data_IF_489684426583
#
_entry.id   IF_489684426583
#
_cell.length_a   1.000
_cell.length_b   1.000
_cell.length_c   1.000
_cell.angle_alpha   90.00
_cell.angle_beta   90.00
_cell.angle_gamma   90.00
#
_symmetry.space_group_name_H-M   'P 1'
#
loop_
_entity.id
_entity.type
_entity.pdbx_description
1 polymer ?
#
# COMPACT_ATOMS: atom_id res chain seq x y z
N UNK A 1 -19.89 -7.89 -35.28
CA UNK A 1 -18.62 -7.38 -34.37
C UNK A 1 -19.25 -6.21 -33.64
N UNK A 2 -19.00 -6.80 -32.30
CA UNK A 2 -19.89 -5.81 -31.09
C UNK A 2 -18.53 -4.82 -30.53
N UNK A 3 -18.77 -3.35 -30.74
CA UNK A 3 -18.11 -2.36 -30.24
C UNK A 3 -17.63 -2.69 -28.48
N UNK A 4 -16.94 -3.73 -27.91
CA UNK A 4 -17.02 -3.14 -26.26
C UNK A 4 -16.68 -1.62 -26.11
N UNK A 5 -17.49 -1.22 -25.65
CA UNK A 5 -17.39 0.58 -24.91
C UNK A 5 -16.03 0.55 -23.99
N UNK A 6 -14.95 1.43 -24.53
CA UNK A 6 -14.04 1.90 -23.56
C UNK A 6 -14.52 2.43 -22.82
N UNK A 7 -14.69 1.72 -21.50
CA UNK A 7 -14.97 2.22 -20.18
C UNK A 7 -13.90 3.27 -20.19
N UNK A 8 -14.68 4.55 -19.53
CA UNK A 8 -14.38 5.78 -19.30
C UNK A 8 -13.35 5.76 -18.01
N UNK A 9 -11.78 6.28 -18.47
CA UNK A 9 -10.65 5.99 -17.61
C UNK A 9 -10.13 7.52 -16.47
N UNK A 10 -10.82 8.18 -16.51
CA UNK A 10 -11.33 9.51 -15.98
C UNK A 10 -11.96 9.03 -14.50
N UNK A 11 -11.07 9.56 -13.48
CA UNK A 11 -11.68 9.76 -12.54
C UNK A 11 -13.24 10.77 -12.52
N UNK A 12 -13.95 10.75 -12.03
CA UNK A 12 -15.50 11.41 -11.44
C UNK A 12 -15.70 12.45 -10.42
N UNK A 13 -14.49 12.45 -9.43
CA UNK A 13 -14.22 12.88 -8.04
C UNK A 13 -14.12 14.56 -7.96
N UNK A 14 -14.72 14.84 -7.44
CA UNK A 14 -14.39 16.35 -6.59
C UNK A 14 -12.84 16.50 -5.76
N UNK A 15 -13.12 15.24 -4.95
CA UNK A 15 -12.02 15.59 -3.84
C UNK A 15 -10.72 14.37 -4.13
N UNK A 16 -10.21 15.20 -5.22
CA UNK A 16 -8.48 15.22 -5.50
C UNK A 16 -7.82 16.58 -5.23
N UNK A 17 -6.72 15.91 -4.59
CA UNK A 17 -5.92 16.70 -3.73
C UNK A 17 -4.46 16.44 -4.58
N UNK A 18 -3.64 17.63 -5.08
CA UNK A 18 -2.26 17.03 -5.28
C UNK A 18 -1.50 17.69 -4.49
N UNK A 19 -0.54 17.04 -3.69
CA UNK A 19 0.15 16.57 -3.36
C UNK A 19 1.95 16.98 -3.44
N UNK A 20 2.68 17.40 -2.89
CA UNK A 20 4.04 17.59 -3.01
C UNK A 20 4.63 16.67 -3.76
N UNK A 21 5.72 17.16 -5.25
CA UNK A 21 6.11 15.80 -5.72
C UNK A 21 4.94 15.83 -7.22
N UNK A 22 4.08 16.33 -7.24
CA UNK A 22 2.63 16.01 -8.10
C UNK A 22 2.11 14.99 -7.94
N UNK A 23 2.29 14.44 -6.58
CA UNK A 23 1.50 13.24 -6.43
C UNK A 23 0.09 13.39 -6.33
N UNK A 24 -0.69 12.49 -6.22
CA UNK A 24 -2.55 12.67 -6.39
C UNK A 24 -2.79 12.11 -5.50
N UNK A 25 -3.47 12.32 -4.63
CA UNK A 25 -4.29 11.87 -3.81
C UNK A 25 -6.09 12.02 -3.73
N UNK A 26 -6.86 10.77 -4.00
CA UNK A 26 -8.40 10.68 -4.30
C UNK A 26 -8.69 10.14 -3.13
N UNK A 27 -9.58 10.48 -1.99
CA UNK A 27 -10.23 10.40 -0.92
C UNK A 27 -11.68 9.87 -1.65
N UNK A 28 -11.86 8.70 -1.27
CA UNK A 28 -13.26 7.89 -1.24
C UNK A 28 -13.89 6.92 -0.33
N UNK A 29 -14.61 8.35 0.20
CA UNK A 29 -15.60 7.47 1.66
C UNK A 29 -16.36 6.43 0.89
N UNK A 30 -16.55 5.67 1.49
CA UNK A 30 -17.68 4.71 1.32
C UNK A 30 -19.33 5.14 1.10
N UNK A 31 -19.57 6.04 1.96
CA UNK A 31 -20.93 6.75 1.52
C UNK A 31 -21.10 8.15 0.03
N UNK A 32 -19.98 7.90 -0.75
CA UNK A 32 -20.07 8.81 -2.00
C UNK A 32 -20.37 7.60 -3.12
N UNK A 33 -19.60 6.54 -2.70
CA UNK A 33 -20.00 5.40 -3.80
C UNK A 33 -21.54 5.45 -4.00
N UNK A 34 -21.69 4.88 -5.55
CA UNK A 34 -22.75 5.08 -6.11
C UNK A 34 -22.79 3.19 -6.64
N UNK A 35 -23.64 2.86 -7.02
CA UNK A 35 -23.46 1.51 -7.87
C UNK A 35 -24.24 1.60 -9.55
N UNK A 36 -22.65 2.54 -9.51
CA UNK A 36 -22.18 2.71 -11.14
C UNK A 36 -20.82 1.88 -10.94
N UNK A 37 -20.59 1.53 -12.10
CA UNK A 37 -19.52 1.02 -12.77
C UNK A 37 -18.05 2.25 -13.32
N UNK A 38 -17.82 2.87 -11.84
CA UNK A 38 -16.67 3.94 -11.99
C UNK A 38 -15.08 3.42 -11.67
N UNK A 39 -14.70 4.04 -12.13
CA UNK A 39 -12.78 4.04 -11.04
C UNK A 39 -13.04 4.01 -10.16
N UNK A 40 -13.52 4.99 -9.06
CA UNK A 40 -13.55 5.15 -7.91
C UNK A 40 -14.29 3.60 -7.09
N UNK A 41 -15.39 3.14 -7.65
CA UNK A 41 -15.74 2.11 -7.19
C UNK A 41 -14.86 1.12 -7.35
N UNK A 42 -14.31 0.59 -8.74
CA UNK A 42 -13.29 -0.38 -8.71
C UNK A 42 -11.89 -0.60 -7.52
N UNK A 43 -11.39 0.97 -7.62
CA UNK A 43 -10.34 1.11 -6.43
C UNK A 43 -10.55 0.88 -5.38
N UNK A 44 -11.85 1.53 -4.92
CA UNK A 44 -12.56 1.38 -3.18
C UNK A 44 -12.48 -0.23 -3.03
N UNK A 45 -13.64 -0.95 -4.49
CA UNK A 45 -13.98 -2.59 -3.93
C UNK A 45 -12.56 -3.49 -4.43
N UNK A 46 -11.26 -2.94 -4.92
CA UNK A 46 -10.32 -3.70 -4.67
C UNK A 46 -9.77 -3.45 -3.72
N UNK A 47 -9.13 -2.19 -3.01
CA UNK A 47 -8.63 -1.91 -1.52
C UNK A 47 -9.32 -2.75 -0.61
N UNK A 48 -10.68 -2.87 -0.35
CA UNK A 48 -11.57 -3.25 0.67
C UNK A 48 -11.46 -4.87 -0.17
N UNK A 49 -11.53 -5.77 -1.20
CA UNK A 49 -11.82 -6.85 -1.17
C UNK A 49 -10.07 -7.46 -0.89
N UNK A 50 -9.14 -6.76 -1.01
CA UNK A 50 -7.96 -7.14 -0.30
C UNK A 50 -7.81 -7.17 1.04
N UNK A 51 -8.41 -6.21 1.75
CA UNK A 51 -8.05 -6.24 3.33
C UNK A 51 -8.92 -6.94 3.63
N UNK A 52 -10.74 -7.72 3.30
CA UNK A 52 -11.71 -8.36 3.65
C UNK A 52 -11.23 -9.50 3.96
N UNK A 53 -10.37 -10.08 2.49
CA UNK A 53 -9.94 -11.37 1.75
C UNK A 53 -8.76 -11.81 2.73
N UNK A 54 -8.09 -10.82 3.44
CA UNK A 54 -6.56 -11.32 3.87
C UNK A 54 -6.49 -10.86 5.39
N UNK A 55 -7.72 -10.33 5.70
CA UNK A 55 -8.13 -10.15 7.05
C UNK A 55 -8.45 -11.98 8.07
N UNK A 56 -8.14 -11.86 9.02
CA UNK A 56 -8.46 -13.36 9.78
C UNK A 56 -9.62 -13.37 11.04
N UNK A 57 -9.60 -11.70 11.03
CA UNK A 57 -11.25 -12.05 11.78
C UNK A 57 -12.15 -11.28 10.96
N UNK A 58 -13.48 -11.69 10.89
CA UNK A 58 -14.52 -11.65 10.84
C UNK A 58 -15.29 -10.65 11.56
N UNK A 59 -14.48 -9.59 12.15
CA UNK A 59 -14.69 -8.40 12.88
C UNK A 59 -15.58 -7.62 11.92
N UNK A 60 -16.31 -7.45 11.75
CA UNK A 60 -18.04 -6.38 10.67
C UNK A 60 -16.91 -4.83 10.93
N UNK A 61 -15.88 -5.11 10.94
CA UNK A 61 -14.90 -4.02 10.45
C UNK A 61 -15.15 -3.34 8.71
N UNK A 62 -15.72 -2.54 8.56
CA UNK A 62 -15.71 -2.32 6.83
C UNK A 62 -15.69 -1.23 6.39
N UNK A 63 -14.04 -1.11 6.05
CA UNK A 63 -13.53 -0.04 5.65
C UNK A 63 -14.48 1.10 5.27
N UNK A 64 -14.70 2.40 5.61
CA UNK A 64 -15.38 3.66 5.60
C UNK A 64 -14.89 4.63 4.49
N UNK A 65 -13.32 4.11 4.26
CA UNK A 65 -12.87 5.57 3.60
C UNK A 65 -11.54 4.81 2.63
N UNK A 66 -11.50 4.94 1.38
CA UNK A 66 -10.57 4.45 0.60
C UNK A 66 -9.44 5.33 0.26
N UNK A 67 -7.97 6.26 0.71
CA UNK A 67 -7.41 6.68 -0.40
C UNK A 67 -6.81 6.57 -1.56
N UNK A 68 -6.65 6.97 -2.62
CA UNK A 68 -5.87 5.98 -3.87
C UNK A 68 -5.10 7.26 -3.64
N UNK A 69 -3.82 6.73 -4.04
CA UNK A 69 -2.44 7.13 -4.43
C UNK A 69 -1.62 7.03 -5.86
N UNK A 70 -1.89 8.05 -6.95
CA UNK A 70 -1.03 7.99 -7.75
C UNK A 70 0.25 8.98 -7.87
N UNK A 71 1.51 7.94 -7.84
CA UNK A 71 2.86 8.82 -7.34
C UNK A 71 3.37 8.19 -8.78
N UNK A 72 3.88 8.75 -9.99
CA UNK A 72 4.84 8.43 -11.36
C UNK A 72 5.76 7.75 -10.83
N UNK A 73 6.48 8.96 -9.67
CA UNK A 73 8.32 8.37 -9.43
C UNK A 73 8.75 7.50 -8.49
N UNK A 74 7.69 6.89 -7.76
CA UNK A 74 7.26 6.25 -6.67
C UNK A 74 7.58 4.26 -7.72
N UNK A 75 6.37 4.87 -8.61
CA UNK A 75 6.23 3.18 -9.60
C UNK A 75 7.17 3.29 -10.71
N UNK A 76 7.48 4.34 -10.85
CA UNK A 76 8.82 4.14 -11.99
C UNK A 76 10.18 3.67 -10.83
N UNK A 77 10.07 4.17 -9.71
CA UNK A 77 11.55 3.27 -8.90
C UNK A 77 10.85 1.91 -9.14
N UNK A 78 10.36 1.61 -8.29
CA UNK A 78 9.27 0.68 -7.87
C UNK A 78 9.60 -0.61 -9.48
N UNK A 79 9.37 0.22 -10.54
CA UNK A 79 9.34 -0.97 -11.99
C UNK A 79 11.30 -1.20 -12.24
N UNK A 80 11.99 0.29 -12.05
CA UNK A 80 13.07 0.15 -12.10
C UNK A 80 13.72 -0.93 -11.14
N UNK A 81 13.41 -1.25 -9.63
CA UNK A 81 13.96 -2.43 -8.80
C UNK A 81 13.49 -3.92 -9.39
N UNK A 82 12.61 -3.63 -10.08
CA UNK A 82 11.28 -5.25 -10.66
C UNK A 82 12.61 -5.46 -11.47
N UNK A 83 12.60 -4.39 -12.58
CA UNK A 83 13.67 -4.90 -13.47
C UNK A 83 15.22 -5.75 -13.11
N UNK A 84 15.63 -4.66 -12.22
CA UNK A 84 17.06 -5.18 -11.07
C UNK A 84 17.20 -6.34 -10.85
N UNK A 85 15.81 -6.79 -10.68
CA UNK A 85 15.81 -7.82 -9.39
C UNK A 85 15.43 -8.98 -10.41
N UNK A 86 14.99 -8.56 -11.53
CA UNK A 86 15.07 -9.27 -13.15
C UNK A 86 14.17 -11.28 -12.59
N UNK A 87 14.25 -12.01 -12.87
CA UNK A 87 14.16 -13.28 -12.20
C UNK A 87 13.46 -13.41 -11.35
N UNK A 88 14.33 -13.13 -10.21
CA UNK A 88 14.37 -12.92 -8.39
C UNK A 88 13.39 -12.27 -8.00
N UNK A 89 12.66 -11.25 -8.55
CA UNK A 89 11.53 -10.13 -8.28
C UNK A 89 10.50 -11.32 -7.43
N UNK A 90 10.17 -12.26 -8.85
CA UNK A 90 8.98 -13.52 -8.45
C UNK A 90 7.43 -12.51 -8.67
N UNK A 91 6.92 -12.89 -8.54
CA UNK A 91 5.05 -12.02 -8.34
C UNK A 91 5.16 -11.16 -7.58
N UNK A 92 4.66 -9.73 -7.49
CA UNK A 92 4.42 -9.20 -6.82
C UNK A 92 2.97 -9.40 -5.98
N UNK A 93 3.21 -8.93 -4.41
CA UNK A 93 2.21 -9.15 -3.41
C UNK A 93 1.77 -7.97 -3.14
N UNK A 94 0.15 -8.22 -2.61
CA UNK A 94 -0.26 -7.31 -1.59
C UNK A 94 0.52 -7.66 -0.35
N UNK A 95 0.47 -6.27 0.61
CA UNK A 95 0.75 -6.83 1.80
C UNK A 95 0.29 -5.15 2.69
N UNK A 96 0.33 -4.99 4.30
CA UNK A 96 -0.17 -4.39 4.65
C UNK A 96 0.90 -3.47 5.61
N UNK A 97 1.39 -2.29 5.95
CA UNK A 97 1.90 -1.54 6.86
C UNK A 97 1.05 -0.87 7.75
N UNK A 98 1.50 -0.85 8.68
CA UNK A 98 0.91 0.15 9.98
C UNK A 98 1.86 1.33 10.21
N UNK A 99 1.49 2.36 10.51
CA UNK A 99 2.24 3.40 10.93
C UNK A 99 1.42 4.27 11.14
N UNK A 100 1.77 5.30 12.38
CA UNK A 100 1.60 6.56 12.74
C UNK A 100 1.04 7.53 11.55
N UNK A 101 -0.70 7.92 11.64
CA UNK A 101 -0.76 8.81 10.75
C UNK A 101 -0.41 10.12 9.99
N UNK A 102 0.45 10.33 10.63
CA UNK A 102 1.67 11.80 10.25
C UNK A 102 2.98 11.47 9.92
N UNK A 103 3.19 10.10 9.10
CA UNK A 103 3.67 9.80 8.62
C UNK A 103 3.73 9.27 6.70
N UNK A 104 2.37 9.22 7.37
CA UNK A 104 1.29 8.51 6.00
C UNK A 104 1.37 9.45 4.50
N UNK A 105 1.30 10.66 4.84
CA UNK A 105 1.13 11.66 3.33
C UNK A 105 3.31 11.35 3.12
N UNK A 106 3.73 11.44 4.30
CA UNK A 106 5.32 11.15 3.28
C UNK A 106 5.57 9.74 3.11
N UNK A 107 4.96 8.93 3.32
CA UNK A 107 5.20 7.58 2.92
C UNK A 107 4.60 7.67 1.11
N UNK A 108 3.57 7.62 0.96
CA UNK A 108 2.90 7.71 -0.04
C UNK A 108 3.34 8.86 -0.78
N UNK A 109 3.86 9.74 -0.67
CA UNK A 109 4.84 10.63 -1.42
C UNK A 109 5.96 10.13 -1.52
N UNK A 110 7.17 10.09 -1.12
CA UNK A 110 8.14 10.03 -1.17
C UNK A 110 8.82 8.02 -0.87
N UNK A 111 7.83 7.45 -0.48
CA UNK A 111 8.39 6.22 -0.53
C UNK A 111 8.55 5.45 0.83
N UNK A 112 8.72 4.12 1.24
CA UNK A 112 9.39 3.74 2.38
C UNK A 112 10.66 3.87 2.45
N UNK A 113 10.78 4.22 3.82
CA UNK A 113 12.52 4.60 4.34
C UNK A 113 12.80 3.59 5.46
N UNK A 114 13.92 2.85 5.59
CA UNK A 114 14.35 1.97 6.02
C UNK A 114 15.29 2.35 7.17
N UNK A 115 14.93 2.71 7.98
CA UNK A 115 16.29 3.11 9.47
C UNK A 115 17.53 2.12 9.37
N UNK A 116 18.18 3.57 9.38
CA UNK A 116 19.87 2.85 9.58
C UNK A 116 20.44 3.22 8.35
N UNK A 117 19.94 3.50 7.01
CA UNK A 117 20.44 4.30 5.61
C UNK A 117 20.03 5.77 5.66
N UNK A 118 20.32 6.16 4.87
CA UNK A 118 20.80 7.54 3.94
C UNK A 118 20.35 8.44 5.37
N UNK A 119 21.09 8.12 6.10
CA UNK A 119 21.24 9.37 7.66
C UNK A 119 19.82 9.21 8.12
N UNK A 120 18.91 8.37 8.24
CA UNK A 120 17.91 8.22 8.66
C UNK A 120 17.50 7.80 10.02
N UNK A 121 17.47 7.97 10.92
CA UNK A 121 17.73 7.42 12.64
C UNK A 121 16.97 6.33 12.47
N UNK A 122 17.26 5.06 13.26
CA UNK A 122 16.45 4.12 13.66
C UNK A 122 15.77 4.60 14.50
N UNK A 123 14.14 4.50 14.19
CA UNK A 123 13.13 5.24 15.43
C UNK A 123 12.61 4.14 15.65
N UNK A 124 11.78 2.96 15.31
CA UNK A 124 11.27 1.55 15.85
C UNK A 124 11.65 0.47 14.61
N UNK A 125 11.45 -1.01 15.47
CA UNK A 125 11.39 -1.74 14.68
C UNK A 125 12.44 -2.08 13.73
N UNK A 126 13.77 -1.80 14.57
CA UNK A 126 14.92 -3.39 14.54
C UNK A 126 15.22 -4.50 15.17
N UNK A 127 14.02 -5.22 16.21
CA UNK A 127 14.34 -6.19 16.50
C UNK A 127 14.52 -7.70 15.39
N UNK A 128 14.34 -7.00 14.10
CA UNK A 128 15.20 -9.00 13.40
C UNK A 128 15.41 -8.00 12.21
N UNK A 129 16.17 -7.00 12.51
CA UNK A 129 17.34 -6.08 11.28
C UNK A 129 16.60 -4.85 11.00
N UNK A 130 17.20 -3.93 10.01
CA UNK A 130 16.89 -3.13 9.38
C UNK A 130 16.24 -3.02 8.22
N UNK A 131 14.51 -2.78 7.88
CA UNK A 131 13.83 -2.75 6.83
C UNK A 131 12.37 -2.37 7.22
N UNK A 132 11.76 -2.75 5.89
CA UNK A 132 10.34 -2.02 6.02
C UNK A 132 9.16 -3.43 6.65
N UNK A 133 8.95 -3.12 7.59
CA UNK A 133 8.00 -4.57 8.36
C UNK A 133 6.43 -4.14 7.88
N UNK A 134 5.84 -5.52 7.16
CA UNK A 134 4.47 -4.99 6.77
C UNK A 134 4.10 -6.79 6.92
N UNK A 135 2.65 -6.96 7.01
CA UNK A 135 2.06 -8.08 7.14
C UNK A 135 1.75 -8.63 5.76
N UNK A 136 1.44 -9.62 5.27
CA UNK A 136 0.80 -10.41 4.49
C UNK A 136 -1.22 -10.29 4.89
N UNK A 137 -1.62 -10.17 6.32
CA UNK A 137 -3.09 -9.65 6.43
C UNK A 137 -3.07 -8.13 7.33
N UNK A 138 -3.93 -7.53 7.71
CA UNK A 138 -3.98 -6.19 7.29
C UNK A 138 -4.33 -6.53 9.53
N UNK A 139 -4.92 -6.99 10.30
CA UNK A 139 -5.22 -6.85 11.58
C UNK A 139 -4.66 -6.54 12.67
N UNK A 140 -3.11 -7.11 12.48
CA UNK A 140 -1.62 -7.02 12.84
C UNK A 140 -1.25 -5.20 12.94
N UNK A 141 -0.71 -5.26 11.44
CA UNK A 141 -0.67 -3.61 11.20
C UNK A 141 -1.83 -2.45 11.89
N UNK A 142 -2.92 -3.01 11.37
CA UNK A 142 -4.15 -2.26 11.88
C UNK A 142 -3.78 -1.88 13.35
N UNK A 143 -3.95 -2.89 14.39
CA UNK A 143 -3.58 -3.02 15.72
C UNK A 143 -2.65 -2.23 16.28
N UNK A 144 -1.55 -2.38 15.98
CA UNK A 144 -0.02 -1.84 16.64
C UNK A 144 -0.07 -0.72 16.22
N UNK A 145 0.38 -0.06 14.75
CA UNK A 145 0.80 1.39 14.56
C UNK A 145 -0.40 2.01 13.52
N UNK A 146 -1.30 1.25 13.40
CA UNK A 146 -2.58 1.86 12.82
C UNK A 146 -3.45 2.24 13.83
N UNK A 147 -3.42 1.72 14.91
CA UNK A 147 -4.08 2.19 16.16
C UNK A 147 -5.95 1.87 15.85
N UNK A 148 -6.15 0.85 15.12
CA UNK A 148 -7.17 0.82 14.79
C UNK A 148 -7.71 1.57 13.65
N UNK A 149 -7.41 2.77 12.98
CA UNK A 149 -7.62 3.78 12.53
C UNK A 149 -7.00 3.48 10.78
N UNK A 150 -6.30 3.14 10.63
CA UNK A 150 -6.66 2.74 9.12
C UNK A 150 -5.28 2.16 8.84
N UNK A 151 -4.78 1.62 7.96
CA UNK A 151 -3.66 0.73 7.35
C UNK A 151 -3.15 1.25 6.08
N UNK A 152 -1.83 1.17 5.29
CA UNK A 152 -1.34 1.33 4.03
C UNK A 152 -1.00 0.21 3.65
N UNK A 153 -2.15 -0.08 2.16
CA UNK A 153 -1.77 -1.22 1.35
C UNK A 153 -0.76 -1.18 0.35
N UNK A 154 -0.18 -1.87 -0.08
CA UNK A 154 1.20 -1.71 -0.99
C UNK A 154 1.65 -2.77 -1.79
N UNK A 155 2.18 -2.72 -3.00
CA UNK A 155 2.79 -3.56 -3.98
C UNK A 155 3.81 -4.23 -3.25
N UNK A 156 4.71 -5.20 -3.38
CA UNK A 156 6.01 -5.59 -2.59
C UNK A 156 6.60 -6.87 -3.62
N UNK A 157 7.68 -6.47 -3.91
CA UNK A 157 8.54 -7.46 -4.48
C UNK A 157 9.00 -8.33 -3.84
N UNK A 158 9.09 -9.12 -3.40
CA UNK A 158 9.20 -10.22 -1.80
C UNK A 158 10.67 -10.46 -2.29
N UNK A 159 10.91 -11.08 -3.64
CA UNK A 159 12.49 -11.43 -3.89
C UNK A 159 12.97 -12.80 -3.26
N UNK A 160 14.05 -13.00 -3.40
CA UNK A 160 15.08 -13.78 -2.61
C UNK A 160 14.57 -13.77 -1.12
N UNK A 161 14.29 -15.02 -0.80
CA UNK A 161 14.71 -15.02 1.09
C UNK A 161 15.71 -14.69 1.52
N UNK A 162 15.96 -13.90 2.29
CA UNK A 162 17.18 -13.40 3.30
C UNK A 162 18.21 -12.47 2.51
N UNK A 163 18.09 -12.16 1.13
CA UNK A 163 18.46 -11.83 0.56
C UNK A 163 17.80 -10.21 0.34
N UNK A 164 16.16 -10.11 -0.16
CA UNK A 164 15.41 -9.12 -0.56
C UNK A 164 14.32 -9.32 0.49
N UNK A 165 14.23 -10.09 1.61
CA UNK A 165 13.46 -9.83 2.21
C UNK A 165 13.68 -11.14 3.84
N UNK A 166 13.10 -10.73 5.28
CA UNK A 166 13.03 -11.59 5.86
C UNK A 166 11.77 -12.06 6.57
N UNK A 167 10.82 -12.69 7.03
CA UNK A 167 10.15 -13.29 7.50
C UNK A 167 10.42 -13.79 9.06
N UNK A 168 10.38 -12.74 9.84
CA UNK A 168 10.54 -13.04 11.00
C UNK A 168 9.52 -13.93 11.96
N UNK A 169 8.28 -13.93 11.64
CA UNK A 169 7.12 -14.25 12.10
C UNK A 169 5.75 -14.57 11.56
N UNK A 170 5.26 -15.72 11.69
CA UNK A 170 3.86 -15.70 10.74
C UNK A 170 3.83 -14.97 9.39
N UNK A 171 3.03 -14.24 9.56
CA UNK A 171 2.58 -13.38 8.11
C UNK A 171 3.27 -12.33 7.82
N UNK A 172 4.56 -12.32 8.71
CA UNK A 172 5.38 -10.86 8.46
C UNK A 172 6.10 -11.04 7.28
N UNK A 173 6.33 -9.44 6.25
CA UNK A 173 7.46 -10.25 5.54
C UNK A 173 8.20 -8.39 5.71
N UNK A 174 9.28 -8.84 5.86
CA UNK A 174 10.30 -7.45 6.35
C UNK A 174 11.23 -7.30 4.64
N UNK A 175 10.84 -6.61 3.86
CA UNK A 175 12.03 -6.06 2.99
C UNK A 175 12.69 -5.30 2.81
N UNK A 176 13.75 -5.25 2.58
CA UNK A 176 15.46 -4.71 2.74
C UNK A 176 15.80 -2.98 2.57
N UNK A 177 14.39 -3.23 1.41
CA UNK A 177 14.82 -2.05 0.41
C UNK A 177 13.54 -1.14 0.47
N UNK A 178 13.12 -0.14 0.77
CA UNK A 178 11.93 0.58 0.34
C UNK A 178 11.68 0.45 -1.04
N UNK A 179 12.69 0.97 -1.84
CA UNK A 179 11.92 0.55 -3.50
C UNK A 179 11.30 -0.76 -3.93
N UNK A 180 11.50 -2.23 -2.98
CA UNK A 180 11.22 -3.27 -3.46
C UNK A 180 8.99 -3.12 -3.30
N UNK A 181 8.96 -1.83 -2.52
CA UNK A 181 7.18 -1.52 -2.11
C UNK A 181 7.11 -0.13 -2.87
N UNK A 182 5.41 -0.44 -3.26
CA UNK A 182 4.90 0.64 -4.16
C UNK A 182 3.80 0.57 -3.05
N UNK A 183 3.60 1.80 -2.42
CA UNK A 183 2.42 1.77 -1.63
C UNK A 183 0.97 2.68 -2.73
N UNK A 184 0.27 2.50 -2.17
CA UNK A 184 -0.65 2.17 -3.06
C UNK A 184 -2.28 3.67 -2.77
N UNK A 185 -2.66 2.51 -1.78
CA UNK A 185 -3.84 2.84 -0.83
C UNK A 185 -3.70 2.72 0.64
N UNK A 186 -4.37 3.51 1.30
CA UNK A 186 -4.64 3.45 2.48
C UNK A 186 -6.33 3.67 2.97
N UNK A 187 -6.45 2.27 3.67
CA UNK A 187 -7.52 2.07 4.13
C UNK A 187 -7.88 2.92 5.22
N UNK A 188 -9.15 3.13 5.45
CA UNK A 188 -9.71 4.01 6.80
C UNK A 188 -10.77 2.84 7.78
N UNK A 189 -10.49 2.80 8.77
CA UNK A 189 -11.68 1.96 9.55
C UNK A 189 -13.29 2.91 9.81
#
# INVERSE_FOLDING_TARGET
MSRVQQIQTCWSFANREILRGNVIRYSIPQSSLLAKDSRELREFNFAVAQFMRLGSDGSGSCPRQVDVFENSVLAEKWETKKREMGTAAGEPIWVFHGTNETNITNIMTEGFKVGGQDGIRVVNGTAHGSGVYTCEGPDLPLRTYGKGQCVILALGLKGRAGTHNKQPKDDWVMFMDGAQLLPKYVVYM
#
